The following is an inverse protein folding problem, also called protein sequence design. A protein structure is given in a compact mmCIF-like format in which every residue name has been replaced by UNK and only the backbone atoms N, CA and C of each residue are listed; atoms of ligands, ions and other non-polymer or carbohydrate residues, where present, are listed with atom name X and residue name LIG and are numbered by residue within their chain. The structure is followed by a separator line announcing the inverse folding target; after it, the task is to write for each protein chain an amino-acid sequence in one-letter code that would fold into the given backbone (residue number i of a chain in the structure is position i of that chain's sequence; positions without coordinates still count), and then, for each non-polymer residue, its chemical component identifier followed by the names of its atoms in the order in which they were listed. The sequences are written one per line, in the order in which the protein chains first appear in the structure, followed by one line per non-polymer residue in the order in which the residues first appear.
data_IF_612210329425
#
_entry.id   IF_612210329425
#
_cell.length_a   1.000
_cell.length_b   1.000
_cell.length_c   1.000
_cell.angle_alpha   90.00
_cell.angle_beta   90.00
_cell.angle_gamma   90.00
#
_symmetry.space_group_name_H-M   'P 1'
#
loop_
_entity.id
_entity.type
_entity.pdbx_description
1 polymer ?
#
# COMPACT_ATOMS: atom_id res chain seq x y z
N UNK A 1 0.46 36.44 -6.09
CA UNK A 1 1.90 35.55 -5.77
C UNK A 1 0.70 34.45 -5.24
N UNK A 2 -0.18 34.30 -6.21
CA UNK A 2 -1.68 33.01 -5.99
C UNK A 2 -0.70 31.49 -7.06
N UNK A 3 0.01 31.64 -8.04
CA UNK A 3 0.40 30.94 -9.36
C UNK A 3 1.94 29.94 -8.53
N UNK A 4 2.40 30.29 -7.65
CA UNK A 4 3.74 29.62 -6.86
C UNK A 4 3.61 28.37 -6.39
N UNK A 5 3.01 28.89 -5.01
CA UNK A 5 2.45 27.54 -4.26
C UNK A 5 1.36 26.65 -5.12
N UNK A 6 0.52 26.60 -6.00
CA UNK A 6 -0.21 25.53 -6.72
C UNK A 6 0.37 24.70 -7.45
N UNK A 7 1.76 25.73 -8.08
CA UNK A 7 2.30 25.00 -9.23
C UNK A 7 3.43 23.92 -8.86
N UNK A 8 3.73 24.49 -7.21
CA UNK A 8 4.55 23.83 -6.40
C UNK A 8 3.94 22.60 -5.53
N UNK A 9 3.00 22.64 -5.20
CA UNK A 9 2.17 20.94 -4.73
C UNK A 9 1.91 20.65 -6.15
N UNK A 10 1.31 21.14 -6.90
CA UNK A 10 1.46 20.70 -8.29
C UNK A 10 2.07 18.84 -8.79
N UNK A 11 3.97 19.71 -8.56
CA UNK A 11 4.96 19.25 -8.94
C UNK A 11 4.66 17.93 -8.02
N UNK A 12 4.92 18.41 -6.62
CA UNK A 12 5.09 17.47 -5.31
C UNK A 12 4.45 16.30 -5.67
N UNK A 13 2.39 16.71 -5.88
CA UNK A 13 1.49 15.27 -6.04
C UNK A 13 2.26 14.48 -7.36
N UNK A 14 2.57 15.62 -8.54
CA UNK A 14 3.32 14.45 -9.58
C UNK A 14 4.41 13.60 -9.52
N UNK A 15 5.36 14.39 -8.37
CA UNK A 15 6.50 13.13 -8.28
C UNK A 15 6.02 12.22 -7.21
N UNK A 16 5.30 12.50 -6.30
CA UNK A 16 4.73 11.16 -5.35
C UNK A 16 3.93 10.22 -6.46
N UNK A 17 2.92 10.96 -7.43
CA UNK A 17 2.37 9.88 -8.21
C UNK A 17 2.91 8.85 -8.53
N UNK A 18 4.64 9.23 -9.73
CA UNK A 18 5.58 8.91 -10.06
C UNK A 18 6.15 7.96 -9.08
N UNK A 19 6.67 8.05 -7.52
CA UNK A 19 7.30 7.41 -7.13
C UNK A 19 6.22 5.76 -6.59
N UNK A 20 4.80 5.97 -6.74
CA UNK A 20 3.99 5.00 -6.44
C UNK A 20 3.38 4.22 -7.88
N UNK A 21 3.74 4.68 -8.72
CA UNK A 21 3.17 3.66 -9.87
C UNK A 21 4.77 3.38 -9.91
N UNK A 22 5.93 3.82 -10.20
CA UNK A 22 7.37 2.90 -9.70
C UNK A 22 7.53 1.83 -8.89
N UNK A 23 6.98 2.18 -8.24
CA UNK A 23 6.49 1.17 -6.98
C UNK A 23 5.70 -0.14 -7.12
N UNK A 24 4.62 0.00 -7.53
CA UNK A 24 3.42 -0.82 -7.94
C UNK A 24 3.38 -2.45 -7.90
N UNK A 25 4.77 -2.60 -8.55
CA UNK A 25 5.53 -4.44 -8.49
C UNK A 25 5.78 -4.37 -7.05
N UNK A 26 6.38 -3.70 -6.55
CA UNK A 26 7.14 -3.84 -5.08
C UNK A 26 6.04 -3.50 -3.98
N UNK A 27 5.13 -3.35 -4.25
CA UNK A 27 4.36 -2.64 -2.97
C UNK A 27 3.57 -4.70 -2.49
N UNK A 28 3.34 -5.45 -3.18
CA UNK A 28 2.71 -6.24 -2.63
C UNK A 28 3.96 -6.99 -1.68
N UNK A 29 3.11 -7.70 -0.48
CA UNK A 29 3.61 -8.28 0.56
C UNK A 29 4.31 -9.99 0.39
N UNK A 30 4.97 -10.14 0.25
CA UNK A 30 5.56 -11.27 -0.28
C UNK A 30 4.93 -12.64 0.88
N UNK A 31 4.75 -13.73 0.81
CA UNK A 31 4.44 -14.59 1.83
C UNK A 31 5.18 -15.24 1.96
N UNK A 32 5.26 -15.57 3.36
CA UNK A 32 6.99 -16.29 4.22
C UNK A 32 5.95 -17.78 3.84
N UNK A 33 6.49 -19.13 3.43
CA UNK A 33 6.34 -20.33 3.14
C UNK A 33 7.33 -21.28 4.04
N UNK A 34 6.02 -21.37 5.18
CA UNK A 34 6.92 -22.00 6.31
C UNK A 34 7.31 -23.57 6.12
N UNK A 35 8.38 -24.35 6.48
CA UNK A 35 8.43 -25.34 6.08
C UNK A 35 7.33 -26.65 6.60
N UNK A 36 7.03 -27.32 6.25
CA UNK A 36 6.01 -28.22 6.96
C UNK A 36 6.13 -29.00 8.02
N UNK A 37 7.33 -28.99 8.64
CA UNK A 37 7.69 -29.75 9.74
C UNK A 37 8.81 -29.19 10.61
N UNK A 38 8.51 -27.87 11.15
CA UNK A 38 9.43 -26.85 11.82
C UNK A 38 9.86 -27.61 12.86
N UNK A 39 9.05 -28.54 13.55
CA UNK A 39 9.61 -29.20 14.89
C UNK A 39 10.63 -30.19 15.49
N UNK A 40 10.52 -30.77 13.53
CA UNK A 40 11.84 -31.90 13.37
C UNK A 40 13.25 -31.41 12.78
N UNK A 41 13.52 -30.39 13.20
CA UNK A 41 14.46 -29.45 12.33
C UNK A 41 15.29 -28.97 13.50
N UNK A 42 16.59 -29.16 13.50
CA UNK A 42 17.96 -28.90 14.57
C UNK A 42 17.57 -27.47 15.12
N UNK A 43 17.68 -26.83 16.26
CA UNK A 43 16.85 -25.95 16.78
C UNK A 43 18.18 -24.99 16.69
N UNK A 44 18.87 -25.14 15.84
CA UNK A 44 19.86 -24.03 15.36
C UNK A 44 19.15 -23.64 13.78
N UNK A 45 18.58 -24.68 13.05
CA UNK A 45 17.70 -24.61 12.07
C UNK A 45 16.35 -24.09 12.58
N UNK A 46 15.55 -24.02 13.48
CA UNK A 46 14.38 -23.53 14.20
C UNK A 46 14.37 -22.06 13.94
N UNK A 47 15.54 -21.58 15.05
CA UNK A 47 15.74 -20.16 14.71
C UNK A 47 16.17 -19.80 13.40
N UNK A 48 16.82 -20.20 12.84
CA UNK A 48 17.18 -19.70 11.41
C UNK A 48 15.44 -18.79 10.75
N UNK A 49 14.93 -20.29 11.07
CA UNK A 49 13.77 -20.19 10.25
C UNK A 49 12.78 -19.06 10.79
N UNK A 50 12.66 -19.07 12.00
CA UNK A 50 12.18 -17.87 12.71
C UNK A 50 12.55 -16.53 12.71
N UNK A 51 14.16 -16.13 12.29
CA UNK A 51 14.34 -15.16 11.53
C UNK A 51 14.27 -14.70 10.25
N UNK A 52 14.15 -15.47 9.67
CA UNK A 52 13.52 -15.59 8.11
C UNK A 52 12.23 -15.66 7.74
N UNK A 53 11.06 -15.77 8.67
CA UNK A 53 9.73 -15.14 8.85
C UNK A 53 10.11 -13.70 9.47
N UNK A 54 10.58 -13.35 9.95
CA UNK A 54 10.47 -11.97 11.00
C UNK A 54 11.33 -11.13 10.49
N UNK A 55 12.04 -11.08 9.56
CA UNK A 55 12.88 -10.42 8.36
C UNK A 55 12.10 -9.99 7.08
N UNK A 56 10.86 -11.39 6.90
CA UNK A 56 9.69 -11.48 5.78
C UNK A 56 8.62 -10.66 6.17
N UNK A 57 7.95 -10.50 7.27
CA UNK A 57 7.34 -9.61 8.20
C UNK A 57 7.44 -8.07 8.18
N UNK A 58 8.51 -8.21 8.61
CA UNK A 58 9.38 -6.54 8.53
C UNK A 58 9.16 -5.93 7.37
N UNK A 59 9.99 -6.73 6.11
CA UNK A 59 9.91 -6.09 4.79
C UNK A 59 8.53 -6.03 4.51
N UNK A 60 7.51 -6.92 4.53
CA UNK A 60 6.33 -6.67 4.36
C UNK A 60 5.51 -5.32 5.04
N UNK A 61 5.83 -4.89 6.67
CA UNK A 61 5.33 -3.70 6.80
C UNK A 61 5.99 -2.73 6.34
N UNK A 62 7.84 -2.45 6.39
CA UNK A 62 8.62 -1.81 4.95
C UNK A 62 7.91 -1.07 3.84
N UNK A 63 7.39 -2.17 2.92
CA UNK A 63 6.89 -2.06 1.74
C UNK A 63 5.35 -1.49 1.79
N UNK A 64 4.52 -2.01 2.70
CA UNK A 64 2.47 -1.41 2.85
C UNK A 64 3.20 0.08 3.25
N UNK A 65 3.82 -0.09 4.58
CA UNK A 65 4.17 1.32 5.13
C UNK A 65 4.08 2.77 4.39
N UNK A 66 5.49 2.41 3.19
CA UNK A 66 5.49 3.53 2.34
C UNK A 66 4.39 3.52 1.51
N UNK A 67 3.67 2.71 0.76
CA UNK A 67 2.81 2.91 -0.06
C UNK A 67 2.36 3.56 0.57
N UNK A 68 1.59 2.94 1.76
CA UNK A 68 0.29 4.06 2.33
C UNK A 68 0.86 5.53 2.64
N UNK A 69 1.69 5.37 2.85
CA UNK A 69 2.37 6.96 3.49
C UNK A 69 2.16 7.50 2.37
N UNK A 70 2.68 7.42 1.40
CA UNK A 70 2.82 8.35 0.18
C UNK A 70 1.69 8.24 -0.71
N UNK A 71 0.53 7.19 -0.56
CA UNK A 71 -0.60 7.07 -1.13
C UNK A 71 -1.67 8.55 0.24
N UNK A 72 -1.56 8.11 1.18
CA UNK A 72 -2.10 9.56 2.40
C UNK A 72 -1.55 11.01 1.90
N UNK A 73 -0.20 10.82 1.57
CA UNK A 73 0.32 12.42 0.84
C UNK A 73 -0.07 12.61 0.05
N UNK A 74 -0.28 12.09 -1.33
CA UNK A 74 -0.72 12.51 -2.51
C UNK A 74 -2.43 12.80 -2.33
N UNK A 75 -3.30 12.23 -1.47
CA UNK A 75 -4.72 12.18 -1.30
C UNK A 75 -4.51 13.73 -0.33
N UNK A 76 -3.92 14.34 0.48
CA UNK A 76 -3.38 15.19 1.07
C UNK A 76 -3.03 16.37 0.36
N UNK A 77 -1.82 16.31 -0.35
CA UNK A 77 -2.11 17.21 -1.33
C UNK A 77 -3.19 17.68 -2.58
N UNK A 78 -3.60 16.43 -2.52
CA UNK A 78 -4.88 17.16 -3.55
C UNK A 78 -5.83 18.28 -2.55
N UNK A 79 -5.81 17.87 -1.42
CA UNK A 79 -6.85 18.67 -0.68
C UNK A 79 -6.31 20.08 -0.93
N UNK A 80 -5.14 20.48 -0.69
CA UNK A 80 -4.43 21.57 -0.68
C UNK A 80 -4.83 22.50 -2.26
N UNK A 81 -4.33 21.57 -3.28
CA UNK A 81 -4.45 21.91 -4.70
C UNK A 81 -6.09 22.07 -4.89
N UNK A 82 -7.30 21.71 -4.41
CA UNK A 82 -8.54 22.47 -4.81
C UNK A 82 -8.43 23.39 -3.35
N UNK A 83 -7.96 23.21 -2.22
CA UNK A 83 -8.32 24.74 -1.58
C UNK A 83 -7.66 26.22 -2.24
N UNK A 84 -6.40 25.80 -2.96
CA UNK A 84 -5.70 26.70 -3.88
C UNK A 84 -6.74 27.36 -5.02
N UNK A 85 -7.22 26.57 -5.91
CA UNK A 85 -7.69 26.76 -6.87
C UNK A 85 -9.06 28.37 -6.40
N UNK A 86 -8.89 28.88 -6.90
CA UNK A 86 -9.58 30.26 -7.28
C UNK A 86 -11.15 29.91 -7.45
N UNK A 87 -11.66 29.98 -6.57
CA UNK A 87 -13.32 29.71 -6.80
C UNK A 87 -14.25 30.94 -6.76
N UNK A 88 -13.68 32.06 -7.44
CA UNK A 88 -14.63 33.13 -7.82
C UNK A 88 -15.59 33.34 -8.34
N UNK A 89 -15.77 31.78 -9.24
CA UNK A 89 -16.94 31.72 -9.64
C UNK A 89 -18.26 30.89 -9.32
N UNK A 90 -17.83 30.33 -7.95
CA UNK A 90 -18.71 29.42 -7.10
C UNK A 90 -19.64 30.78 -6.23
N UNK A 91 -21.22 30.31 -6.63
CA UNK A 91 -21.76 30.73 -5.27
C UNK A 91 -21.45 30.20 -3.70
N UNK A 92 -22.35 30.94 -2.99
CA UNK A 92 -22.21 30.33 -1.52
C UNK A 92 -22.20 29.14 -1.13
N UNK A 93 -23.48 28.22 -2.04
CA UNK A 93 -24.05 26.88 -1.82
C UNK A 93 -23.09 26.27 -2.28
N UNK A 94 -22.48 26.44 -3.11
CA UNK A 94 -21.16 25.42 -4.25
C UNK A 94 -19.88 25.76 -2.86
N UNK A 95 -19.52 26.77 -2.47
CA UNK A 95 -18.27 26.88 -1.50
C UNK A 95 -18.49 26.16 -0.43
N UNK A 96 -19.89 26.04 0.10
CA UNK A 96 -19.73 25.35 1.27
C UNK A 96 -19.96 23.80 1.20
N UNK A 97 -20.61 23.41 -0.18
CA UNK A 97 -20.30 22.19 -0.88
C UNK A 97 -19.16 21.28 -0.74
N UNK A 98 -17.49 22.65 -1.91
CA UNK A 98 -16.86 21.83 -1.60
C UNK A 98 -15.87 21.56 -0.48
N UNK A 99 -16.07 23.07 0.28
CA UNK A 99 -15.78 22.68 1.65
C UNK A 99 -15.67 21.62 2.30
N UNK A 100 -17.06 20.87 2.20
CA UNK A 100 -17.30 19.47 2.47
C UNK A 100 -16.80 18.63 1.92
N UNK A 101 -16.35 18.50 0.88
CA UNK A 101 -15.66 17.39 0.18
C UNK A 101 -14.73 17.38 0.57
N UNK A 102 -13.32 18.95 0.57
CA UNK A 102 -12.21 18.92 0.81
C UNK A 102 -12.05 18.26 2.13
N UNK A 103 -13.29 18.40 3.37
CA UNK A 103 -13.08 18.25 4.92
C UNK A 103 -13.02 16.43 4.32
N UNK A 104 -14.21 15.55 3.92
CA UNK A 104 -14.31 14.72 3.22
C UNK A 104 -13.08 14.20 3.24
N UNK A 105 -12.46 14.31 1.84
CA UNK A 105 -11.11 13.95 1.71
C UNK A 105 -9.78 14.12 2.62
N UNK A 106 -9.69 15.13 3.16
CA UNK A 106 -8.46 15.06 4.42
C UNK A 106 -8.85 14.10 5.24
N UNK A 107 -9.97 13.66 5.61
CA UNK A 107 -10.53 12.38 6.86
C UNK A 107 -10.04 11.36 6.29
N UNK A 108 -10.74 11.45 4.93
CA UNK A 108 -9.89 9.75 4.09
C UNK A 108 -8.66 9.44 3.98
N UNK A 109 -7.71 10.97 4.09
CA UNK A 109 -6.20 11.30 3.78
C UNK A 109 -5.91 10.70 5.05
N UNK A 110 -6.18 11.14 6.76
CA UNK A 110 -5.62 10.96 7.93
C UNK A 110 -5.98 9.40 8.15
N UNK A 111 -7.17 9.20 7.82
CA UNK A 111 -7.64 7.41 7.65
C UNK A 111 -6.49 6.79 7.69
N UNK A 112 -5.92 6.76 6.44
CA UNK A 112 -4.72 6.43 5.57
C UNK A 112 -3.45 6.56 5.89
N UNK A 113 -3.14 7.54 6.79
CA UNK A 113 -1.82 7.40 7.55
C UNK A 113 -2.44 7.05 8.83
N UNK A 114 -3.05 6.86 9.06
CA UNK A 114 -3.72 6.19 10.83
C UNK A 114 -3.07 4.82 10.60
N UNK A 115 -4.17 4.12 9.53
CA UNK A 115 -3.55 2.58 9.08
C UNK A 115 -2.40 2.38 8.88
N UNK A 116 -1.46 3.27 7.82
CA UNK A 116 -0.14 3.23 7.88
C UNK A 116 0.99 2.82 9.26
N UNK A 117 0.57 3.73 10.15
CA UNK A 117 1.13 4.07 11.51
C UNK A 117 0.76 2.47 11.96
N UNK A 118 -0.07 2.01 12.23
CA UNK A 118 -0.97 0.84 12.66
C UNK A 118 -0.13 -0.76 12.16
N UNK A 119 0.00 -0.38 10.79
CA UNK A 119 0.78 -1.42 10.12
C UNK A 119 2.26 -1.17 10.31
N UNK A 120 2.90 0.13 10.70
CA UNK A 120 4.11 0.12 11.19
C UNK A 120 4.35 0.06 12.53
N UNK A 121 3.18 0.19 13.13
CA UNK A 121 3.32 -0.81 14.64
C UNK A 121 3.42 -1.90 14.57
N UNK A 122 2.71 -2.74 14.12
CA UNK A 122 2.68 -4.33 14.27
C UNK A 122 0.96 -4.50 14.50
N UNK A 123 0.42 -3.43 14.89
CA UNK A 123 -1.33 -3.48 15.42
C UNK A 123 -1.65 -4.20 13.89
N UNK A 124 -1.99 -3.96 12.95
CA UNK A 124 -2.13 -4.62 11.82
C UNK A 124 -1.24 -5.49 10.86
N UNK A 125 -1.90 -6.11 10.00
CA UNK A 125 -1.75 -6.87 9.35
C UNK A 125 -1.17 -6.02 7.68
N UNK A 126 -0.24 -6.10 6.82
CA UNK A 126 -0.37 -5.49 5.62
C UNK A 126 -1.17 -6.58 4.68
N UNK A 127 -2.36 -6.19 4.03
CA UNK A 127 -3.12 -6.68 3.41
C UNK A 127 -2.24 -7.79 2.24
N UNK A 128 -2.39 -9.13 2.24
CA UNK A 128 -1.85 -10.12 1.70
C UNK A 128 -2.92 -10.47 0.83
N UNK A 129 -3.22 -10.04 -0.45
CA UNK A 129 -4.45 -10.21 -1.64
C UNK A 129 -4.05 -12.16 -1.92
N UNK A 130 -4.11 -13.12 -0.26
CA UNK A 130 -2.99 -14.57 -0.60
C UNK A 130 -4.05 -14.64 -2.04
N UNK A 131 -5.43 -14.92 -2.32
CA UNK A 131 -5.86 -15.36 -3.31
C UNK A 131 -5.18 -15.01 -4.51
N UNK A 132 -5.28 -14.20 -4.81
CA UNK A 132 -4.48 -13.29 -6.05
C UNK A 132 -3.37 -13.89 -6.44
N UNK A 133 -2.57 -14.20 -5.24
CA UNK A 133 -1.24 -14.48 -5.63
C UNK A 133 -1.04 -16.32 -5.41
N UNK A 134 -2.05 -17.21 -4.69
CA UNK A 134 -2.76 -18.72 -5.13
C UNK A 134 -2.82 -18.77 -6.60
N UNK A 135 -3.23 -17.82 -7.33
CA UNK A 135 -4.28 -18.09 -8.37
C UNK A 135 -2.51 -18.09 -9.39
N UNK A 136 -1.82 -16.56 -9.03
CA UNK A 136 -0.81 -16.05 -9.81
C UNK A 136 0.27 -17.12 -9.95
N UNK A 137 0.76 -17.90 -8.72
CA UNK A 137 1.36 -19.23 -8.47
C UNK A 137 1.09 -20.41 -8.87
N UNK A 138 -0.34 -20.48 -9.01
CA UNK A 138 -1.08 -21.72 -9.64
C UNK A 138 -0.79 -21.33 -11.11
N UNK A 139 -1.21 -20.18 -12.11
CA UNK A 139 -0.78 -20.12 -13.24
C UNK A 139 0.51 -19.75 -13.63
N UNK A 140 1.66 -19.65 -12.95
CA UNK A 140 2.96 -19.65 -12.68
C UNK A 140 3.79 -21.02 -12.99
N UNK A 141 3.06 -21.82 -12.29
CA UNK A 141 3.07 -23.52 -12.19
C UNK A 141 2.74 -24.09 -13.50
N UNK A 142 1.73 -23.77 -14.02
CA UNK A 142 0.85 -24.24 -14.64
C UNK A 142 1.36 -24.06 -16.31
N UNK A 143 2.06 -22.62 -16.02
CA UNK A 143 2.59 -22.22 -17.51
C UNK A 143 4.05 -23.03 -17.48
N UNK A 144 4.68 -23.33 -16.55
CA UNK A 144 6.24 -23.77 -16.54
C UNK A 144 6.27 -25.56 -16.18
N UNK A 145 5.44 -26.27 -15.51
CA UNK A 145 4.63 -27.75 -15.33
C UNK A 145 3.74 -27.84 -16.45
N UNK A 146 3.03 -27.41 -16.89
CA UNK A 146 2.38 -28.36 -17.64
C UNK A 146 0.86 -28.91 -17.44
N UNK A 147 1.02 -29.34 -16.27
CA UNK A 147 0.37 -30.45 -15.69
C UNK A 147 -0.29 -30.51 -14.39
N UNK A 148 -1.16 -30.56 -13.39
CA UNK A 148 -1.37 -30.92 -12.47
C UNK A 148 -1.46 -33.00 -12.61
N UNK A 149 -0.68 -33.81 -11.68
CA UNK A 149 -0.92 -34.80 -11.76
C UNK A 149 -2.30 -34.98 -11.57
N UNK A 150 -3.13 -36.01 -11.84
CA UNK A 150 -4.47 -36.47 -11.81
C UNK A 150 -4.72 -37.39 -11.08
N UNK A 151 -5.73 -36.75 -9.73
CA UNK A 151 -5.25 -37.60 -8.64
C UNK A 151 -6.51 -38.63 -9.10
N UNK A 152 -5.71 -39.98 -8.96
CA UNK A 152 -5.92 -41.11 -9.23
C UNK A 152 -6.45 -41.51 -7.91
N UNK A 153 -8.05 -41.38 -8.05
CA UNK A 153 -9.44 -42.55 -7.14
C UNK A 153 -8.49 -42.75 -5.99
#
# INVERSE_FOLDING_TARGET
MENLDLETIEKARTAIEEVIAGRSLGVQAVPYFAPTDLGVLPSSQQEAELRLKEENDYGNRVRAGIHMSLSAAEAALRVAETLLRDAAYFTLSERKQELAKCANRARRASASASHAAAVLAGEEAPKTDAMMEIKRLGSAMFQRFGQQPEDKS
#
